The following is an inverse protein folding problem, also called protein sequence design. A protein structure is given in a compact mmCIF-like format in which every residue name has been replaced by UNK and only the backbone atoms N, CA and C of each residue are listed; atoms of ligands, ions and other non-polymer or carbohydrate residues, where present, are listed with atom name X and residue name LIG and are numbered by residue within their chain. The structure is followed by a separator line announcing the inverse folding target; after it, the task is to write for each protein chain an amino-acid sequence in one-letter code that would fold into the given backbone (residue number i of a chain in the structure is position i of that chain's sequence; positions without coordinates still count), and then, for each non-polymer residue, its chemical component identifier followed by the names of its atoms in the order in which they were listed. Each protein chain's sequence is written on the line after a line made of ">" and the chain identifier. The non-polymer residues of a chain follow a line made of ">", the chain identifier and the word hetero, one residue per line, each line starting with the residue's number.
data_IF_821515494578
#
_entry.id   IF_821515494578
#
_cell.length_a   1.000
_cell.length_b   1.000
_cell.length_c   1.000
_cell.angle_alpha   90.00
_cell.angle_beta   90.00
_cell.angle_gamma   90.00
#
_symmetry.space_group_name_H-M   'P 1'
#
loop_
_entity.id
_entity.type
_entity.pdbx_description
1 polymer ?
#
# COMPACT_ATOMS: atom_id res chain seq x y z
N UNK A 1 -44.12 9.92 50.90
CA UNK A 1 -44.85 10.73 49.60
C UNK A 1 -44.02 9.99 48.83
N UNK A 2 -44.43 9.68 47.39
CA UNK A 2 -43.91 8.37 46.70
C UNK A 2 -43.20 9.49 45.18
N UNK A 3 -42.25 8.97 44.31
CA UNK A 3 -41.07 9.17 43.43
C UNK A 3 -41.50 10.32 42.45
N UNK A 4 -40.00 10.50 42.13
CA UNK A 4 -39.86 11.21 40.89
C UNK A 4 -38.59 10.28 40.32
N UNK A 5 -39.02 9.50 38.96
CA UNK A 5 -38.30 8.69 38.12
C UNK A 5 -37.27 9.14 37.10
N UNK A 6 -36.25 8.52 36.71
CA UNK A 6 -35.89 8.51 35.88
C UNK A 6 -36.56 8.74 34.03
N UNK A 7 -35.87 9.72 32.86
CA UNK A 7 -35.91 9.53 31.95
C UNK A 7 -35.00 10.11 31.14
N UNK A 8 -34.27 8.61 30.56
CA UNK A 8 -34.13 8.29 29.22
C UNK A 8 -33.64 9.64 27.96
N UNK A 9 -32.54 9.39 27.66
CA UNK A 9 -32.36 10.36 26.41
C UNK A 9 -32.32 9.42 25.49
N UNK A 10 -33.83 9.79 24.76
CA UNK A 10 -33.82 9.06 23.27
C UNK A 10 -32.85 10.00 22.11
N UNK A 11 -31.98 9.22 21.16
CA UNK A 11 -31.87 9.05 19.69
C UNK A 11 -33.22 9.90 18.90
N UNK A 12 -33.03 11.11 18.76
CA UNK A 12 -33.36 11.83 17.90
C UNK A 12 -32.66 13.83 17.55
N UNK A 13 -32.44 13.96 16.58
CA UNK A 13 -32.94 13.53 14.76
C UNK A 13 -31.35 14.07 14.12
N UNK A 14 -31.29 13.86 13.78
CA UNK A 14 -30.21 14.12 12.38
C UNK A 14 -30.69 14.88 11.54
N UNK A 15 -32.22 15.26 11.72
CA UNK A 15 -32.81 15.90 10.46
C UNK A 15 -32.87 17.63 11.07
N UNK A 16 -33.12 17.92 11.87
CA UNK A 16 -33.01 19.11 12.70
C UNK A 16 -31.79 20.67 12.30
N UNK A 17 -30.78 19.87 11.86
CA UNK A 17 -30.09 20.98 11.36
C UNK A 17 -29.71 21.22 9.63
N UNK A 18 -30.61 20.74 8.55
CA UNK A 18 -30.83 21.21 7.20
C UNK A 18 -31.74 22.03 7.01
N UNK A 19 -32.30 22.87 8.05
CA UNK A 19 -33.35 23.80 7.57
C UNK A 19 -33.47 25.06 7.89
N UNK A 20 -32.18 25.22 8.40
CA UNK A 20 -31.73 26.76 8.92
C UNK A 20 -30.95 27.71 7.69
N UNK A 21 -29.95 26.94 6.58
CA UNK A 21 -29.64 27.51 5.74
C UNK A 21 -29.96 27.57 4.53
N UNK A 22 -31.20 27.96 3.95
CA UNK A 22 -31.58 28.22 2.56
C UNK A 22 -30.76 29.03 2.11
N UNK A 23 -29.46 28.60 1.69
CA UNK A 23 -28.66 29.60 0.68
C UNK A 23 -27.71 28.28 -0.19
N UNK A 24 -27.34 27.86 -1.50
CA UNK A 24 -26.55 27.89 -2.19
C UNK A 24 -25.28 27.07 -1.92
N UNK A 25 -25.44 25.52 -2.63
CA UNK A 25 -24.65 24.86 -2.26
C UNK A 25 -22.89 25.52 -2.53
N UNK A 26 -22.79 25.70 -1.19
CA UNK A 26 -21.07 25.96 -0.79
C UNK A 26 -20.27 24.25 -0.96
N UNK A 27 -19.36 24.31 -1.86
CA UNK A 27 -18.53 22.72 -1.67
C UNK A 27 -18.06 22.49 0.47
N UNK A 28 -18.42 21.48 0.23
CA UNK A 28 -17.77 20.93 1.85
C UNK A 28 -16.62 21.62 2.46
N UNK A 29 -16.18 22.09 3.29
CA UNK A 29 -15.23 22.01 4.29
C UNK A 29 -14.39 20.89 4.12
N UNK A 30 -12.61 20.68 3.68
CA UNK A 30 -11.97 20.16 3.29
C UNK A 30 -12.24 19.02 4.29
N UNK A 31 -12.33 19.22 5.88
CA UNK A 31 -12.31 18.20 6.84
C UNK A 31 -12.83 17.01 6.36
N UNK A 32 -13.98 17.45 6.02
CA UNK A 32 -15.71 17.10 6.14
C UNK A 32 -15.61 16.27 3.87
N UNK A 33 -14.69 16.93 3.57
CA UNK A 33 -13.86 15.96 2.18
C UNK A 33 -12.98 14.47 2.34
N UNK A 34 -12.27 14.59 3.29
CA UNK A 34 -11.22 13.97 4.21
C UNK A 34 -12.49 12.84 4.80
N UNK A 35 -13.19 13.36 5.37
CA UNK A 35 -13.82 12.25 5.90
C UNK A 35 -14.65 11.05 5.28
N UNK A 36 -15.02 11.92 3.98
CA UNK A 36 -15.39 10.66 2.64
C UNK A 36 -14.84 9.92 2.37
N UNK A 37 -13.61 10.24 2.23
CA UNK A 37 -12.28 9.44 1.39
C UNK A 37 -11.92 8.41 2.23
N UNK A 38 -12.37 8.37 3.29
CA UNK A 38 -11.55 6.81 4.09
C UNK A 38 -12.35 5.72 4.69
N UNK A 39 -13.80 6.04 4.32
CA UNK A 39 -14.63 5.01 5.10
C UNK A 39 -14.49 3.59 3.98
N UNK A 40 -13.65 2.98 5.15
CA UNK A 40 -13.60 1.38 4.84
C UNK A 40 -15.28 0.47 5.04
N UNK A 41 -15.19 0.08 4.03
CA UNK A 41 -16.77 -1.07 3.87
C UNK A 41 -15.87 -2.63 4.21
N UNK A 42 -16.73 -3.53 5.05
CA UNK A 42 -15.92 -4.48 5.41
C UNK A 42 -17.33 -5.53 5.26
N UNK A 43 -16.93 -6.91 4.13
CA UNK A 43 -18.00 -7.69 3.89
C UNK A 43 -18.08 -8.77 4.76
N UNK A 44 -16.78 -9.35 5.23
CA UNK A 44 -16.83 -10.50 5.85
C UNK A 44 -15.42 -10.49 6.75
N UNK A 45 -15.63 -10.93 8.14
CA UNK A 45 -14.36 -11.00 9.23
C UNK A 45 -14.48 -12.72 9.54
N UNK A 46 -13.61 -13.15 9.74
CA UNK A 46 -13.08 -14.36 10.65
C UNK A 46 -11.94 -14.15 11.11
N UNK A 47 -11.83 -14.47 12.50
CA UNK A 47 -10.69 -14.63 13.30
C UNK A 47 -10.65 -16.14 13.87
N UNK A 48 -9.53 -16.81 13.71
CA UNK A 48 -8.61 -17.63 14.39
C UNK A 48 -7.75 -17.90 15.24
N UNK A 49 -7.52 -18.53 16.01
CA UNK A 49 -6.51 -18.19 17.20
C UNK A 49 -5.32 -19.52 17.17
N UNK A 50 -4.04 -19.80 16.57
CA UNK A 50 -2.81 -20.60 16.47
C UNK A 50 -2.19 -20.88 17.66
N UNK A 51 -2.26 -21.37 18.79
CA UNK A 51 -1.47 -21.46 19.64
C UNK A 51 -0.19 -22.16 19.87
N UNK A 52 1.24 -21.50 19.49
CA UNK A 52 2.31 -22.21 19.60
C UNK A 52 3.08 -21.11 20.32
N UNK A 53 3.93 -21.36 21.39
CA UNK A 53 5.08 -21.01 21.74
C UNK A 53 6.40 -21.30 20.54
N UNK A 54 6.89 -20.29 20.98
CA UNK A 54 8.53 -19.69 20.09
C UNK A 54 9.44 -21.11 21.11
N UNK A 55 10.02 -21.34 20.22
CA UNK A 55 11.32 -22.38 20.98
C UNK A 55 10.34 -23.97 21.20
N UNK A 56 9.23 -24.12 21.39
CA UNK A 56 8.73 -25.23 20.92
C UNK A 56 7.93 -26.04 19.95
N UNK A 57 7.88 -27.33 19.64
CA UNK A 57 6.99 -28.09 18.63
C UNK A 57 5.47 -28.36 19.49
N UNK A 58 4.72 -28.40 18.36
CA UNK A 58 3.47 -28.58 18.23
C UNK A 58 2.41 -27.15 18.74
N UNK A 59 1.71 -27.34 17.59
CA UNK A 59 0.36 -25.90 17.32
C UNK A 59 -0.83 -26.64 17.49
N UNK A 60 -2.16 -25.68 18.60
CA UNK A 60 -3.04 -26.24 18.48
C UNK A 60 -4.25 -25.05 17.50
N UNK A 61 -5.07 -25.30 17.66
CA UNK A 61 -5.76 -24.63 16.41
C UNK A 61 -7.32 -24.29 17.03
N UNK A 62 -7.93 -23.18 17.47
CA UNK A 62 -9.29 -22.71 17.94
C UNK A 62 -9.45 -22.01 16.48
N UNK A 63 -10.95 -22.25 15.55
CA UNK A 63 -11.72 -21.87 15.04
C UNK A 63 -12.67 -22.40 15.07
N UNK A 64 -13.91 -21.09 14.41
CA UNK A 64 -14.89 -20.92 14.50
C UNK A 64 -15.59 -21.04 13.66
N UNK A 65 -16.99 -21.57 12.95
CA UNK A 65 -17.72 -21.70 12.01
C UNK A 65 -18.84 -20.85 11.70
N UNK A 66 -18.55 -19.25 12.59
CA UNK A 66 -19.53 -17.98 12.05
C UNK A 66 -18.46 -16.75 11.71
N UNK A 67 -18.51 -16.10 11.01
CA UNK A 67 -18.15 -14.73 10.76
C UNK A 67 -18.74 -13.79 12.29
N UNK A 68 -17.48 -12.99 12.44
CA UNK A 68 -18.05 -11.48 13.01
C UNK A 68 -18.60 -10.54 12.20
N UNK A 69 -20.10 -10.04 13.10
CA UNK A 69 -20.75 -8.72 12.73
C UNK A 69 -19.86 -8.01 12.17
N UNK A 70 -19.69 -7.59 10.78
CA UNK A 70 -19.30 -6.57 10.09
C UNK A 70 -19.69 -4.90 10.24
N UNK A 71 -20.74 -5.02 11.05
CA UNK A 71 -21.60 -3.65 11.44
C UNK A 71 -20.72 -3.16 13.20
N UNK A 72 -20.24 -4.36 13.85
CA UNK A 72 -19.44 -3.73 14.83
C UNK A 72 -18.50 -2.83 14.80
N UNK A 73 -18.61 -1.52 15.43
CA UNK A 73 -17.95 -0.28 15.37
C UNK A 73 -16.18 -0.80 15.92
N UNK A 74 -16.51 -2.33 16.94
CA UNK A 74 -14.77 -2.58 17.45
C UNK A 74 -14.47 -3.22 16.20
N UNK A 75 -15.36 -4.30 15.70
CA UNK A 75 -14.54 -4.55 14.18
C UNK A 75 -13.72 -3.57 13.14
N UNK A 76 -15.10 -2.13 12.96
CA UNK A 76 -14.55 -1.42 12.18
C UNK A 76 -13.08 -0.35 12.36
N UNK A 77 -12.86 -0.55 13.66
CA UNK A 77 -11.75 0.01 14.78
C UNK A 77 -10.72 -0.69 14.33
N UNK A 78 -10.72 -2.12 14.51
CA UNK A 78 -9.77 -3.16 14.71
C UNK A 78 -9.00 -2.90 13.21
N UNK A 79 -10.03 -3.32 12.19
CA UNK A 79 -9.64 -3.23 10.45
C UNK A 79 -9.42 -2.12 10.23
N UNK A 80 -9.15 -0.68 10.61
CA UNK A 80 -9.09 0.86 10.41
C UNK A 80 -7.57 0.57 10.88
N UNK A 81 -7.25 -0.24 11.95
CA UNK A 81 -5.92 -0.11 12.52
C UNK A 81 -4.79 -0.87 11.83
N UNK A 82 -5.23 -2.37 11.45
CA UNK A 82 -4.76 -3.30 11.05
C UNK A 82 -4.37 -2.72 9.12
N UNK A 83 -5.10 -2.01 9.27
CA UNK A 83 -5.26 -1.26 7.68
C UNK A 83 -4.33 -0.16 7.49
N UNK A 84 -4.29 0.93 8.70
CA UNK A 84 -3.15 1.63 8.46
C UNK A 84 -1.54 1.71 8.74
N UNK A 85 -1.48 0.37 9.79
CA UNK A 85 -0.42 -0.07 10.41
C UNK A 85 0.48 -0.95 9.16
N UNK A 86 -0.85 -1.17 8.29
CA UNK A 86 -0.29 -2.39 6.76
C UNK A 86 0.51 -0.97 5.60
N UNK A 87 -0.21 -0.43 5.91
CA UNK A 87 0.18 1.07 4.69
C UNK A 87 1.37 2.10 5.11
N UNK A 88 1.62 1.46 6.25
CA UNK A 88 2.62 2.41 6.86
C UNK A 88 4.11 1.78 6.56
N UNK A 89 4.13 0.73 6.49
CA UNK A 89 5.18 0.04 6.29
C UNK A 89 5.43 -0.64 4.83
N UNK A 90 7.06 -0.88 4.29
CA UNK A 90 6.93 -1.08 2.79
C UNK A 90 6.33 -2.19 2.19
N UNK A 91 5.86 -2.71 1.22
CA UNK A 91 5.09 -3.75 0.72
C UNK A 91 6.21 -4.50 -0.60
N UNK A 92 6.02 -5.91 -0.13
CA UNK A 92 6.43 -6.49 -1.29
C UNK A 92 5.57 -7.18 -2.14
N UNK A 93 5.36 -7.28 -3.01
CA UNK A 93 4.42 -7.74 -4.25
C UNK A 93 4.66 -9.25 -4.81
N UNK A 94 3.47 -9.81 -5.16
CA UNK A 94 3.75 -11.10 -5.64
C UNK A 94 2.45 -11.62 -6.92
N UNK A 95 2.28 -12.76 -6.97
CA UNK A 95 1.14 -13.54 -7.94
C UNK A 95 1.36 -14.85 -6.92
N UNK A 96 0.24 -15.84 -6.78
CA UNK A 96 0.42 -16.77 -6.56
C UNK A 96 1.25 -17.96 -7.63
N UNK A 97 1.99 -18.65 -7.41
CA UNK A 97 2.57 -19.86 -7.83
C UNK A 97 1.66 -20.80 -8.19
N UNK A 98 0.58 -20.91 -9.16
CA UNK A 98 0.10 -21.25 -10.12
C UNK A 98 0.14 -22.26 -10.51
N UNK A 99 1.62 -23.02 -10.39
CA UNK A 99 2.13 -24.60 -10.67
C UNK A 99 2.42 -25.36 -8.88
N UNK A 100 1.98 -24.78 -7.88
CA UNK A 100 2.07 -25.20 -6.44
C UNK A 100 1.21 -24.54 -5.77
N UNK A 101 -0.29 -25.14 -6.11
CA UNK A 101 -0.83 -24.25 -5.25
C UNK A 101 -1.15 -24.85 -3.51
N UNK A 102 -0.80 -24.12 -3.08
CA UNK A 102 -1.47 -24.50 -1.23
C UNK A 102 -2.95 -24.47 -0.99
N UNK A 103 -3.57 -24.83 0.12
CA UNK A 103 -4.66 -24.55 0.26
C UNK A 103 -5.02 -23.35 0.52
N UNK A 104 -4.29 -22.51 1.28
CA UNK A 104 -4.67 -20.84 1.11
C UNK A 104 -4.97 -20.26 -0.52
N UNK A 105 -4.42 -21.09 -1.39
CA UNK A 105 -4.43 -20.18 -2.91
C UNK A 105 -5.74 -21.18 -2.98
N UNK A 106 -5.73 -22.25 -2.94
CA UNK A 106 -7.30 -23.51 -3.46
C UNK A 106 -8.57 -22.35 -2.75
N UNK A 107 -7.79 -22.46 -1.27
CA UNK A 107 -9.79 -21.88 -0.90
C UNK A 107 -9.95 -20.53 -1.27
N UNK A 108 -8.75 -19.63 -0.99
CA UNK A 108 -9.23 -18.22 -1.88
C UNK A 108 -9.95 -18.04 -3.26
N UNK A 109 -9.29 -18.99 -4.22
CA UNK A 109 -9.65 -19.62 -5.39
C UNK A 109 -11.24 -19.62 -5.63
N UNK A 110 -11.91 -20.46 -4.77
CA UNK A 110 -12.98 -21.12 -4.27
C UNK A 110 -14.16 -19.99 -4.03
N UNK A 111 -13.36 -19.26 -2.91
CA UNK A 111 -14.23 -18.22 -2.63
C UNK A 111 -14.13 -16.73 -3.00
N UNK A 112 -13.24 -16.74 -4.20
CA UNK A 112 -13.35 -15.64 -4.92
C UNK A 112 -14.28 -16.05 -6.23
N UNK A 113 -14.75 -17.19 -6.39
CA UNK A 113 -15.56 -17.76 -7.63
C UNK A 113 -16.99 -17.71 -7.23
N UNK A 114 -16.87 -18.01 -5.80
CA UNK A 114 -18.57 -18.51 -5.19
C UNK A 114 -18.97 -17.24 -4.42
N UNK A 115 -18.15 -16.46 -3.47
CA UNK A 115 -18.26 -14.82 -2.93
C UNK A 115 -19.40 -15.00 -1.69
N UNK A 116 -19.52 -16.57 -1.61
CA UNK A 116 -20.83 -16.74 -0.30
C UNK A 116 -19.95 -16.93 1.58
N UNK A 117 -20.83 -16.76 2.33
CA UNK A 117 -20.45 -16.79 3.71
C UNK A 117 -19.41 -18.16 4.23
N UNK A 118 -20.45 -18.71 3.25
CA UNK A 118 -19.60 -20.56 3.80
C UNK A 118 -18.37 -20.83 3.14
N UNK A 119 -18.01 -20.58 1.97
CA UNK A 119 -17.02 -20.46 1.06
C UNK A 119 -15.91 -19.74 1.26
N UNK A 120 -16.44 -18.43 2.46
CA UNK A 120 -15.58 -18.05 3.38
C UNK A 120 -15.05 -18.38 4.43
N UNK A 121 -15.94 -19.11 5.39
CA UNK A 121 -15.63 -19.69 6.41
C UNK A 121 -14.52 -20.82 6.31
N UNK A 122 -15.17 -21.47 5.10
CA UNK A 122 -14.43 -22.73 4.69
C UNK A 122 -13.24 -22.30 4.17
N UNK A 123 -12.53 -21.27 3.44
CA UNK A 123 -11.69 -20.73 3.19
C UNK A 123 -10.54 -20.15 4.35
N UNK A 124 -10.88 -19.80 5.17
CA UNK A 124 -10.33 -19.42 6.49
C UNK A 124 -9.94 -19.95 6.98
N UNK A 125 -10.86 -21.49 7.33
CA UNK A 125 -10.35 -22.77 8.19
C UNK A 125 -9.70 -23.01 8.06
N UNK A 126 -9.80 -23.85 6.55
CA UNK A 126 -8.35 -24.67 5.78
C UNK A 126 -7.32 -23.88 6.27
N UNK A 127 -7.36 -22.75 5.29
CA UNK A 127 -5.79 -22.46 5.25
C UNK A 127 -5.76 -21.98 6.87
N UNK A 128 -6.31 -21.49 7.89
CA UNK A 128 -5.21 -22.05 9.17
C UNK A 128 -5.01 -23.35 9.70
N UNK A 129 -5.83 -23.92 9.64
CA UNK A 129 -5.47 -25.41 9.64
C UNK A 129 -4.02 -25.56 8.81
N UNK A 130 -3.68 -25.24 7.54
CA UNK A 130 -2.96 -25.72 6.48
C UNK A 130 -1.70 -24.43 7.21
N UNK A 131 -1.96 -23.43 7.69
CA UNK A 131 -0.80 -22.83 8.42
C UNK A 131 -0.36 -23.42 9.77
N UNK A 132 -1.26 -23.80 10.70
CA UNK A 132 -1.12 -24.86 11.90
C UNK A 132 -0.50 -25.83 12.05
N UNK A 133 -0.72 -26.53 10.85
CA UNK A 133 -0.33 -27.71 10.37
C UNK A 133 2.00 -27.69 9.89
N UNK A 134 2.12 -26.26 8.93
CA UNK A 134 3.46 -26.18 8.81
C UNK A 134 4.49 -25.42 9.68
N UNK A 135 3.44 -24.27 10.86
CA UNK A 135 4.41 -24.60 11.80
C UNK A 135 4.41 -25.66 13.22
N UNK A 136 3.83 -26.44 12.83
CA UNK A 136 3.66 -27.24 14.19
C UNK A 136 4.83 -27.59 14.57
N UNK A 137 6.17 -28.29 13.67
CA UNK A 137 7.36 -28.91 13.46
C UNK A 137 8.66 -27.74 13.88
N UNK A 138 8.10 -26.02 13.48
CA UNK A 138 8.77 -24.89 13.06
C UNK A 138 9.30 -24.54 14.46
N UNK A 139 10.04 -25.49 15.47
CA UNK A 139 10.38 -24.61 16.59
C UNK A 139 10.62 -22.81 16.87
N UNK A 140 11.31 -22.71 15.94
CA UNK A 140 11.19 -20.62 16.15
C UNK A 140 10.15 -20.14 15.60
N UNK A 141 9.23 -20.73 15.15
CA UNK A 141 7.67 -20.21 14.52
C UNK A 141 6.73 -19.86 16.11
N UNK A 142 6.20 -18.93 16.05
CA UNK A 142 5.00 -18.64 16.86
C UNK A 142 3.88 -18.37 16.51
N UNK A 143 2.66 -18.54 17.37
CA UNK A 143 1.23 -18.53 17.27
C UNK A 143 0.87 -17.30 16.96
N UNK A 144 -0.67 -17.18 17.17
CA UNK A 144 -1.34 -15.97 17.12
C UNK A 144 -2.44 -16.03 16.76
N UNK A 145 -2.95 -14.95 16.63
CA UNK A 145 -4.65 -14.64 15.85
C UNK A 145 -4.42 -14.44 14.58
N UNK A 146 -5.30 -15.23 13.51
CA UNK A 146 -5.30 -14.90 12.40
C UNK A 146 -6.44 -14.43 11.81
N UNK A 147 -6.57 -13.02 11.70
CA UNK A 147 -7.56 -11.94 10.87
C UNK A 147 -8.04 -12.18 9.28
N UNK A 148 -8.96 -13.18 8.73
CA UNK A 148 -8.82 -13.14 7.63
C UNK A 148 -10.10 -12.13 7.84
N UNK A 149 -9.93 -11.21 6.36
CA UNK A 149 -11.40 -10.13 5.70
C UNK A 149 -11.31 -9.82 4.66
N UNK A 150 -12.67 -10.34 4.13
CA UNK A 150 -12.60 -9.36 2.52
C UNK A 150 -13.09 -7.83 2.99
N UNK A 151 -13.05 -6.34 2.67
CA UNK A 151 -13.44 -5.77 2.95
C UNK A 151 -12.52 -4.62 1.13
N UNK A 152 -13.47 -3.26 1.23
CA UNK A 152 -12.84 -2.36 0.56
C UNK A 152 -12.61 -1.19 1.26
N UNK A 153 -11.32 -0.37 0.39
CA UNK A 153 -10.61 1.03 1.07
C UNK A 153 -10.11 1.24 -0.06
N UNK A 154 -10.66 2.26 -0.62
CA UNK A 154 -10.39 2.81 -2.17
C UNK A 154 -10.76 1.40 -3.18
N UNK A 155 -9.92 0.44 -2.80
CA UNK A 155 -10.02 -1.39 -3.67
C UNK A 155 -10.54 -2.40 -2.96
N UNK A 156 -11.06 -3.09 -3.29
CA UNK A 156 -11.58 -4.45 -3.24
C UNK A 156 -10.26 -5.16 -2.76
N UNK A 157 -10.21 -5.89 -1.20
CA UNK A 157 -8.93 -7.02 -1.02
C UNK A 157 -9.50 -7.50 -0.38
N UNK A 158 -8.84 -9.41 -0.59
CA UNK A 158 -8.87 -10.16 0.95
C UNK A 158 -7.79 -10.21 1.14
N UNK A 159 -7.65 -9.75 2.56
CA UNK A 159 -6.95 -9.76 3.26
C UNK A 159 -6.55 -10.98 4.62
N UNK A 160 -5.17 -11.25 5.32
CA UNK A 160 -5.01 -12.13 5.98
C UNK A 160 -3.89 -11.37 6.90
N UNK A 161 -4.15 -11.48 8.32
CA UNK A 161 -3.06 -10.24 9.01
C UNK A 161 -2.94 -11.85 10.36
N UNK A 162 -1.55 -11.67 10.45
CA UNK A 162 -1.30 -12.22 11.77
C UNK A 162 -0.96 -11.16 12.84
N UNK A 163 -1.34 -10.81 14.14
CA UNK A 163 -1.24 -10.80 15.05
C UNK A 163 -1.17 -11.36 16.59
N UNK A 164 -0.82 -10.55 17.25
CA UNK A 164 -0.36 -10.73 18.99
C UNK A 164 -0.96 -10.38 20.16
N UNK A 165 -1.05 -10.76 21.11
CA UNK A 165 -1.48 -10.06 22.09
C UNK A 165 0.19 -9.45 22.64
N UNK A 166 -0.24 -8.47 23.48
CA UNK A 166 1.47 -7.80 23.98
C UNK A 166 0.37 -7.67 25.90
N UNK A 167 1.43 -7.03 26.72
CA UNK A 167 0.58 -7.12 27.84
C UNK A 167 1.30 -5.75 28.78
N UNK A 168 0.05 -4.73 28.74
CA UNK A 168 0.11 -3.39 28.86
C UNK A 168 -0.10 -2.73 30.76
N UNK A 169 0.04 -2.21 31.36
CA UNK A 169 -0.73 -1.68 32.12
C UNK A 169 -2.25 -1.05 32.20
N UNK A 170 -2.95 -1.12 32.98
CA UNK A 170 -4.23 0.00 33.47
C UNK A 170 -4.50 0.26 34.74
N UNK A 171 -4.79 1.07 34.85
CA UNK A 171 -4.80 2.11 35.95
C UNK A 171 -6.52 1.43 36.33
N UNK A 172 -6.46 1.28 37.96
CA UNK A 172 -8.55 0.67 38.50
C UNK A 172 -8.48 1.89 39.32
N UNK A 173 -9.51 2.66 39.42
CA UNK A 173 -9.64 3.24 40.62
C UNK A 173 -10.23 2.21 41.84
N UNK A 174 -9.72 2.46 42.91
CA UNK A 174 -10.11 1.66 43.66
C UNK A 174 -10.97 2.61 45.08
N UNK A 175 -12.28 2.37 45.11
CA UNK A 175 -13.01 3.72 45.69
C UNK A 175 -13.25 3.09 47.00
N UNK A 176 -13.23 2.00 47.31
CA UNK A 176 -12.52 1.62 48.78
C UNK A 176 -11.71 1.97 49.62
N UNK A 177 -10.38 1.93 49.20
CA UNK A 177 -9.40 1.95 49.16
C UNK A 177 -8.37 3.23 48.84
N UNK A 178 -9.60 4.22 48.32
CA UNK A 178 -9.11 5.58 47.62
C UNK A 178 -7.91 5.50 47.02
N UNK A 179 -7.34 4.46 46.48
CA UNK A 179 -6.12 4.74 45.64
C UNK A 179 -6.68 4.05 44.64
N UNK A 180 -5.51 4.26 43.21
CA UNK A 180 -5.48 3.69 42.04
C UNK A 180 -4.80 2.04 42.63
N UNK A 181 -5.17 1.02 41.77
CA UNK A 181 -4.60 -0.16 41.59
C UNK A 181 -4.27 -0.10 40.12
N UNK A 182 -3.06 -1.18 39.66
CA UNK A 182 -2.40 -1.30 38.39
C UNK A 182 -2.65 -2.77 38.29
N UNK A 183 -3.42 -2.83 37.21
CA UNK A 183 -3.68 -4.18 36.53
C UNK A 183 -2.81 -4.51 35.88
N UNK A 184 -2.82 -5.50 34.66
CA UNK A 184 -2.35 -6.22 33.96
C UNK A 184 -3.24 -6.21 32.68
N UNK A 185 -3.23 -5.84 31.68
CA UNK A 185 -4.11 -5.43 30.49
C UNK A 185 -3.39 -6.47 29.28
N UNK A 186 -4.03 -7.35 29.01
CA UNK A 186 -3.93 -8.16 27.62
C UNK A 186 -4.64 -7.25 26.12
N UNK A 187 -3.53 -6.74 25.48
CA UNK A 187 -4.04 -6.05 24.27
C UNK A 187 -3.61 -6.33 22.90
N UNK A 188 -4.13 -5.91 21.77
CA UNK A 188 -3.78 -6.88 20.14
C UNK A 188 -2.19 -5.57 20.59
N UNK A 189 -1.49 -6.03 19.88
CA UNK A 189 -0.21 -5.71 19.14
C UNK A 189 0.06 -5.33 17.89
N UNK A 190 -0.70 -4.20 17.98
CA UNK A 190 -0.53 -3.08 16.17
C UNK A 190 0.60 -2.67 15.82
N UNK A 191 1.49 -2.04 16.83
CA UNK A 191 3.00 -2.15 16.28
C UNK A 191 3.79 -3.17 16.25
N UNK A 192 3.76 -4.21 16.50
CA UNK A 192 4.38 -5.24 15.95
C UNK A 192 3.52 -6.22 15.16
N UNK A 193 2.70 -5.65 14.17
CA UNK A 193 1.91 -6.51 13.06
C UNK A 193 2.77 -7.51 12.89
N UNK A 194 2.89 -8.76 12.76
CA UNK A 194 3.99 -9.51 12.67
C UNK A 194 3.86 -10.28 11.30
N UNK A 195 2.92 -10.24 10.28
CA UNK A 195 3.17 -10.83 9.44
C UNK A 195 1.39 -10.48 8.44
N UNK A 196 1.15 -9.89 7.37
CA UNK A 196 0.42 -9.87 6.59
C UNK A 196 0.45 -9.71 5.25
N UNK A 197 -0.64 -10.34 4.64
CA UNK A 197 -1.29 -10.37 3.10
C UNK A 197 -2.33 -9.44 2.86
N UNK A 198 -2.31 -8.91 1.49
CA UNK A 198 -3.48 -8.91 0.84
C UNK A 198 -3.42 -9.09 -0.47
N UNK A 199 -4.75 -9.67 -0.88
CA UNK A 199 -4.71 -10.05 -2.57
C UNK A 199 -5.85 -8.49 -3.12
N UNK A 200 -4.97 -8.08 -4.07
CA UNK A 200 -6.18 -7.25 -4.75
C UNK A 200 -7.21 -8.04 -5.36
N UNK A 201 -8.12 -7.43 -5.35
CA UNK A 201 -9.59 -8.38 -5.86
C UNK A 201 -9.30 -8.14 -7.63
N UNK A 202 -9.19 -6.68 -7.36
CA UNK A 202 -8.97 -6.05 -9.47
C UNK A 202 -8.08 -6.65 -9.79
N UNK A 203 -7.18 -6.41 -8.95
CA UNK A 203 -5.64 -7.01 -10.01
C UNK A 203 -5.78 -8.34 -10.11
N UNK A 204 -6.14 -9.35 -9.63
CA UNK A 204 -6.19 -10.44 -9.45
C UNK A 204 -7.28 -10.75 -10.50
N UNK A 205 -8.65 -10.27 -10.78
CA UNK A 205 -9.10 -10.39 -11.84
C UNK A 205 -8.51 -9.88 -13.53
N UNK A 206 -7.87 -8.58 -13.35
CA UNK A 206 -7.23 -8.60 -14.40
C UNK A 206 -5.64 -9.16 -15.30
N UNK A 207 -5.79 -10.67 -13.99
CA UNK A 207 -4.31 -11.04 -13.99
C UNK A 207 -3.23 -10.35 -14.07
N UNK A 208 -2.94 -9.16 -13.48
CA UNK A 208 -1.76 -7.96 -13.24
C UNK A 208 -0.86 -8.86 -12.60
N UNK A 209 0.34 -8.74 -13.00
CA UNK A 209 1.43 -8.71 -12.02
C UNK A 209 2.13 -8.59 -11.00
N UNK A 210 0.98 -8.06 -10.36
CA UNK A 210 0.84 -7.39 -8.78
C UNK A 210 -0.20 -7.30 -7.71
N UNK A 211 -1.05 -8.50 -7.31
CA UNK A 211 -2.46 -8.39 -6.78
C UNK A 211 -1.90 -9.30 -5.78
N UNK A 212 -0.80 -9.77 -5.00
CA UNK A 212 -0.69 -10.24 -3.98
C UNK A 212 0.51 -9.03 -3.10
N UNK A 213 0.25 -8.35 -2.18
CA UNK A 213 1.32 -7.96 -1.10
C UNK A 213 1.62 -8.24 -0.30
N UNK A 214 2.51 -7.68 0.24
CA UNK A 214 3.03 -8.59 1.77
C UNK A 214 4.22 -7.29 2.50
N UNK A 215 3.71 -7.77 4.16
CA UNK A 215 4.37 -6.38 4.76
C UNK A 215 5.17 -7.97 5.79
N UNK A 216 6.25 -7.95 4.73
CA UNK A 216 7.88 -8.74 5.68
C UNK A 216 8.68 -8.11 5.98
N UNK A 217 9.67 -8.72 6.39
CA UNK A 217 11.11 -7.82 6.53
C UNK A 217 11.90 -8.83 5.85
N UNK A 218 12.47 -8.07 4.34
CA UNK A 218 13.19 -8.70 3.40
C UNK A 218 14.41 -9.69 3.94
N UNK A 219 14.53 -10.84 4.02
CA UNK A 219 15.79 -11.78 4.25
C UNK A 219 15.49 -12.80 5.79
N UNK A 220 14.00 -12.10 6.86
CA UNK A 220 13.72 -13.01 7.55
C UNK A 220 13.13 -14.00 7.28
N UNK A 221 14.08 -15.36 8.20
CA UNK A 221 13.24 -16.70 7.79
C UNK A 221 12.34 -16.76 8.75
N UNK A 222 11.77 -16.17 9.42
CA UNK A 222 10.61 -16.51 10.63
C UNK A 222 9.81 -15.52 9.52
N UNK A 223 9.56 -15.07 8.47
CA UNK A 223 8.20 -14.45 7.66
C UNK A 223 8.24 -15.28 6.37
N UNK A 224 9.28 -16.38 5.89
CA UNK A 224 9.45 -16.98 4.67
C UNK A 224 8.38 -18.41 4.23
N UNK A 225 8.32 -18.93 5.92
CA UNK A 225 6.60 -20.10 6.10
C UNK A 225 5.25 -19.16 5.87
N UNK A 226 5.19 -17.86 6.06
CA UNK A 226 4.06 -17.15 5.82
C UNK A 226 3.83 -16.63 4.43
N UNK A 227 4.77 -16.52 3.32
CA UNK A 227 4.75 -16.24 2.31
C UNK A 227 4.62 -17.36 1.44
N UNK A 228 5.42 -18.47 1.67
CA UNK A 228 5.28 -19.86 1.26
C UNK A 228 3.74 -20.60 1.63
N UNK A 229 3.10 -20.59 2.46
CA UNK A 229 1.97 -20.67 2.85
C UNK A 229 0.44 -20.31 2.11
N UNK A 230 0.96 -18.64 1.63
CA UNK A 230 0.13 -18.54 0.99
C UNK A 230 0.88 -18.61 -0.68
N UNK A 231 1.76 -19.37 -0.74
CA UNK A 231 2.19 -19.76 -2.20
C UNK A 231 2.09 -18.61 -3.26
N UNK A 232 2.81 -17.51 -3.04
CA UNK A 232 3.61 -16.43 -3.49
C UNK A 232 4.69 -16.43 -3.91
N UNK A 233 4.86 -16.26 -5.82
CA UNK A 233 6.09 -15.73 -6.20
C UNK A 233 6.45 -14.63 -6.52
N UNK A 234 7.36 -14.18 -6.92
CA UNK A 234 7.98 -12.77 -7.15
C UNK A 234 8.22 -12.93 -8.34
N UNK A 235 7.25 -12.03 -9.04
CA UNK A 235 7.36 -11.58 -10.27
C UNK A 235 8.04 -10.32 -10.86
N UNK A 236 8.50 -9.63 -9.66
CA UNK A 236 9.25 -8.20 -9.64
C UNK A 236 10.60 -8.06 -10.50
N UNK A 237 10.87 -7.17 -10.65
CA UNK A 237 12.00 -6.71 -11.41
C UNK A 237 12.12 -5.23 -11.13
N UNK A 238 13.30 -4.89 -10.30
CA UNK A 238 13.83 -3.39 -10.75
C UNK A 238 13.72 -2.51 -11.54
N UNK A 239 13.81 -3.26 -12.73
CA UNK A 239 12.92 -2.71 -13.91
C UNK A 239 11.73 -2.15 -14.11
N UNK A 240 10.34 -3.06 -13.69
CA UNK A 240 9.04 -2.43 -13.23
C UNK A 240 9.31 -1.58 -12.51
N UNK A 241 9.81 -1.78 -11.36
CA UNK A 241 9.42 -0.50 -10.18
C UNK A 241 10.14 0.78 -10.65
N UNK A 242 11.38 0.79 -11.28
CA UNK A 242 12.01 1.88 -11.67
C UNK A 242 11.04 2.87 -12.56
N UNK A 243 10.41 2.27 -13.70
CA UNK A 243 9.10 2.33 -14.47
C UNK A 243 8.41 2.88 -13.74
N UNK A 244 7.51 2.33 -13.02
CA UNK A 244 6.47 2.63 -12.13
C UNK A 244 6.83 3.66 -11.40
N UNK A 245 7.72 3.72 -10.36
CA UNK A 245 8.37 5.15 -10.21
C UNK A 245 8.34 6.46 -11.01
N UNK A 246 9.19 6.68 -12.29
CA UNK A 246 9.09 7.33 -13.13
C UNK A 246 7.25 7.80 -13.55
N UNK A 247 6.45 7.14 -13.63
CA UNK A 247 5.34 7.30 -14.24
C UNK A 247 4.29 7.95 -12.84
N UNK A 248 4.49 7.52 -11.36
CA UNK A 248 4.31 8.40 -10.24
C UNK A 248 4.98 9.73 -10.66
N UNK A 249 5.78 9.94 -10.78
CA UNK A 249 6.27 11.27 -10.69
C UNK A 249 5.76 12.26 -11.81
N UNK A 250 5.98 11.78 -13.10
CA UNK A 250 4.79 12.20 -13.82
C UNK A 250 3.04 12.83 -13.61
N UNK A 251 2.68 11.73 -12.88
CA UNK A 251 1.28 12.15 -12.39
C UNK A 251 0.86 12.79 -10.81
N UNK A 252 2.19 13.14 -10.43
CA UNK A 252 1.91 14.00 -8.91
C UNK A 252 2.30 14.82 -9.46
N UNK A 253 1.70 16.49 -8.46
CA UNK A 253 1.89 17.62 -8.86
C UNK A 253 3.68 17.75 -8.39
N UNK A 254 4.58 19.29 -9.23
CA UNK A 254 5.47 18.86 -8.71
C UNK A 254 6.01 19.46 -7.24
N UNK A 255 6.90 19.37 -6.77
CA UNK A 255 7.16 19.95 -5.19
C UNK A 255 7.14 21.72 -5.72
N UNK A 256 6.95 22.22 -4.41
CA UNK A 256 7.32 23.97 -4.45
C UNK A 256 9.32 24.12 -3.93
N UNK A 257 9.68 25.15 -5.25
CA UNK A 257 11.43 25.49 -4.51
C UNK A 257 10.98 26.16 -2.91
N UNK A 258 11.71 25.95 -2.39
CA UNK A 258 11.53 26.60 -0.87
C UNK A 258 11.98 28.03 -0.90
N UNK A 259 12.63 28.65 -1.68
CA UNK A 259 12.80 30.46 -1.72
C UNK A 259 12.46 31.14 -2.39
N UNK A 260 11.26 30.26 -3.80
CA UNK A 260 10.32 30.84 -4.29
C UNK A 260 8.81 30.41 -4.00
N UNK A 261 8.81 29.65 -3.66
CA UNK A 261 7.39 29.02 -3.44
C UNK A 261 6.31 28.60 -4.39
N UNK A 262 7.31 28.16 -5.48
CA UNK A 262 6.59 28.28 -7.03
C UNK A 262 7.08 26.50 -7.49
N UNK A 263 5.99 26.12 -7.69
CA UNK A 263 6.32 24.80 -8.40
C UNK A 263 7.65 24.42 -9.46
N UNK A 264 8.41 23.73 -8.86
CA UNK A 264 9.19 23.25 -9.62
C UNK A 264 9.12 22.67 -11.20
N UNK A 265 9.85 22.94 -12.23
CA UNK A 265 9.48 22.22 -13.76
C UNK A 265 9.66 20.85 -13.68
N UNK A 266 9.01 19.94 -14.00
CA UNK A 266 8.85 18.73 -13.86
C UNK A 266 10.25 18.10 -14.59
N UNK A 267 11.28 18.69 -15.59
CA UNK A 267 12.62 18.53 -15.98
C UNK A 267 13.64 18.50 -14.64
N UNK A 268 13.38 19.93 -14.08
CA UNK A 268 13.75 20.17 -12.92
C UNK A 268 13.62 19.10 -11.86
N UNK A 269 12.40 18.63 -11.10
CA UNK A 269 12.38 17.45 -10.28
C UNK A 269 12.76 16.42 -10.84
N UNK A 270 12.44 15.67 -12.00
CA UNK A 270 13.10 14.73 -12.30
C UNK A 270 14.50 14.36 -12.80
N UNK A 271 15.56 15.45 -12.68
CA UNK A 271 16.54 15.74 -12.52
C UNK A 271 17.42 15.33 -11.22
N UNK A 272 16.63 16.42 -9.95
CA UNK A 272 16.60 16.27 -8.73
C UNK A 272 16.55 14.77 -7.89
N UNK A 273 15.27 14.23 -8.44
CA UNK A 273 15.28 12.84 -8.12
C UNK A 273 16.16 11.93 -8.69
N UNK A 274 16.73 12.12 -9.69
CA UNK A 274 17.78 11.29 -10.51
C UNK A 274 18.88 11.29 -9.58
N UNK A 275 19.00 12.40 -8.76
CA UNK A 275 20.38 12.81 -8.30
C UNK A 275 20.64 12.21 -7.23
N UNK A 276 19.20 12.71 -6.53
CA UNK A 276 18.99 11.81 -5.04
C UNK A 276 19.27 9.95 -5.02
N UNK A 277 18.56 9.88 -6.35
CA UNK A 277 18.47 8.16 -5.66
C UNK A 277 19.81 7.67 -6.52
N UNK A 278 20.69 8.37 -7.56
CA UNK A 278 22.14 8.04 -8.06
C UNK A 278 23.09 8.03 -6.89
N UNK A 279 22.91 9.10 -5.52
CA UNK A 279 23.60 9.17 -4.47
C UNK A 279 23.24 8.59 -3.25
N UNK A 280 22.15 7.90 -3.22
CA UNK A 280 21.90 6.83 -2.07
C UNK A 280 23.01 5.85 -2.66
N UNK A 281 23.16 5.59 -1.31
CA UNK A 281 24.03 3.64 -1.13
C UNK A 281 23.29 3.00 -2.31
N UNK A 282 23.52 1.99 -2.33
CA UNK A 282 23.52 0.73 -3.57
C UNK A 282 22.35 0.83 -4.74
N UNK A 283 22.40 2.50 -4.72
CA UNK A 283 21.27 3.56 -5.56
C UNK A 283 19.93 2.63 -5.25
N UNK A 284 19.77 2.09 -3.55
CA UNK A 284 18.10 1.86 -2.79
C UNK A 284 17.01 2.84 -3.23
N UNK A 285 16.48 2.90 -3.61
CA UNK A 285 15.02 3.71 -3.74
C UNK A 285 13.99 3.28 -2.44
N UNK A 286 13.83 4.35 -1.61
CA UNK A 286 12.69 3.67 -0.59
C UNK A 286 11.66 4.96 -1.11
N UNK A 287 10.20 5.15 -1.03
CA UNK A 287 9.66 5.57 -1.17
C UNK A 287 9.00 6.49 -0.19
N UNK A 288 9.08 6.74 1.12
CA UNK A 288 8.87 7.40 1.93
C UNK A 288 10.04 8.64 2.29
N UNK A 289 11.16 7.74 1.98
CA UNK A 289 12.48 9.19 1.92
C UNK A 289 12.68 9.61 0.90
N UNK A 290 12.01 9.52 -0.24
CA UNK A 290 11.86 10.45 -1.90
C UNK A 290 10.46 11.25 -1.20
N UNK A 291 9.52 10.83 -0.84
CA UNK A 291 8.42 11.44 -0.36
C UNK A 291 8.59 12.69 0.76
N UNK A 292 9.66 12.50 1.71
CA UNK A 292 9.52 13.71 2.62
C UNK A 292 10.96 14.53 2.11
N UNK A 293 11.85 13.66 1.43
CA UNK A 293 12.83 14.88 0.85
C UNK A 293 12.27 16.05 -0.06
N UNK A 294 10.92 15.66 -0.60
CA UNK A 294 10.43 16.47 -2.27
C UNK A 294 9.45 16.96 -1.73
N UNK A 295 8.40 16.83 -0.42
CA UNK A 295 6.94 17.11 -0.12
C UNK A 295 7.28 17.60 1.06
N UNK A 296 8.08 17.40 2.10
CA UNK A 296 8.15 17.34 3.56
C UNK A 296 7.28 16.05 4.13
N UNK A 297 6.35 15.70 3.50
CA UNK A 297 5.63 14.87 3.97
C UNK A 297 5.85 12.84 3.56
N UNK A 298 6.61 12.14 4.28
CA UNK A 298 6.76 10.87 3.87
C UNK A 298 5.67 9.79 3.50
N UNK A 299 4.60 10.32 3.63
CA UNK A 299 3.12 9.97 3.29
C UNK A 299 2.22 10.06 1.47
N UNK A 300 2.93 11.30 1.52
CA UNK A 300 2.55 12.04 0.24
C UNK A 300 2.51 11.29 -1.02
N UNK A 301 3.65 10.22 -1.20
CA UNK A 301 3.96 9.69 -2.54
C UNK A 301 3.11 8.41 -2.37
N UNK A 302 3.07 7.53 -1.33
CA UNK A 302 1.78 6.40 -0.96
C UNK A 302 0.69 6.53 -0.61
N UNK A 303 0.28 7.87 -0.95
CA UNK A 303 -1.34 8.26 -0.51
C UNK A 303 -1.31 8.35 -2.54
N UNK A 304 -0.58 8.97 -3.05
CA UNK A 304 -0.67 8.81 -4.40
C UNK A 304 -0.96 7.27 -5.54
N UNK A 305 0.08 6.67 -5.03
CA UNK A 305 -0.17 5.67 -4.91
C UNK A 305 -0.92 4.44 -4.97
N UNK A 306 -1.75 4.59 -3.65
CA UNK A 306 -2.99 4.16 -3.62
C UNK A 306 -4.12 4.82 -4.08
N UNK A 307 -4.03 6.40 -4.76
CA UNK A 307 -5.43 6.73 -5.00
C UNK A 307 -4.93 6.18 -7.01
N UNK A 308 -3.72 6.34 -7.60
CA UNK A 308 -3.79 6.18 -8.73
C UNK A 308 -4.00 4.38 -8.83
N UNK A 309 -3.93 3.46 -7.67
CA UNK A 309 -4.01 2.42 -7.89
C UNK A 309 -2.67 1.75 -8.56
N UNK A 310 -1.78 2.18 -8.09
CA UNK A 310 -0.01 2.15 -8.92
C UNK A 310 0.48 0.77 -7.44
N UNK A 311 0.65 -0.64 -8.11
CA UNK A 311 1.38 -1.69 -7.24
C UNK A 311 2.85 -1.08 -7.61
N UNK A 312 3.56 -1.10 -6.49
CA UNK A 312 5.27 -0.50 -6.54
C UNK A 312 5.42 -0.84 -5.17
N UNK A 313 6.78 -1.40 -5.06
CA UNK A 313 7.83 -2.35 -4.00
C UNK A 313 7.94 -0.29 -3.55
N UNK A 314 7.68 -0.33 -1.89
CA UNK A 314 7.86 0.55 -0.98
C UNK A 314 9.57 0.82 -1.23
N UNK A 315 10.23 -0.33 -1.15
CA UNK A 315 11.58 -0.12 -1.62
C UNK A 315 12.63 -1.34 -2.59
N UNK A 316 13.53 -0.43 -3.33
CA UNK A 316 13.74 -1.52 -4.42
C UNK A 316 14.89 -0.37 -4.58
N UNK A 317 15.87 -1.52 -5.58
CA UNK A 317 16.92 -0.97 -6.19
C UNK A 317 16.63 -0.63 -7.91
N UNK A 318 17.26 0.59 -7.56
CA UNK A 318 17.32 1.67 -9.35
C UNK A 318 17.78 0.87 -10.12
N UNK A 319 16.56 0.55 -11.38
CA UNK A 319 17.35 0.06 -12.77
C UNK A 319 17.56 0.69 -13.62
N UNK A 320 19.56 0.66 -13.55
CA UNK A 320 20.22 1.31 -14.35
C UNK A 320 19.78 2.19 -15.60
N UNK A 321 19.05 1.47 -16.57
CA UNK A 321 18.54 1.58 -17.71
C UNK A 321 17.47 2.59 -17.49
N UNK A 322 16.23 1.80 -17.14
CA UNK A 322 15.10 2.97 -16.92
C UNK A 322 15.62 4.30 -16.22
N UNK A 323 16.82 4.56 -14.76
CA UNK A 323 16.93 5.66 -14.45
C UNK A 323 17.85 7.12 -15.57
N UNK A 324 17.88 6.13 -16.73
CA UNK A 324 18.25 7.45 -18.02
C UNK A 324 17.49 8.01 -18.31
N UNK A 325 15.98 7.29 -18.72
CA UNK A 325 14.90 8.03 -18.72
C UNK A 325 14.30 9.32 -17.66
N UNK A 326 14.89 9.51 -16.42
CA UNK A 326 14.35 10.35 -15.65
C UNK A 326 15.37 11.13 -16.17
N UNK A 327 16.23 11.75 -16.94
CA UNK A 327 17.12 12.67 -17.44
C UNK A 327 17.04 13.05 -18.82
N UNK A 328 16.63 11.86 -19.74
CA UNK A 328 16.46 12.21 -21.44
C UNK A 328 14.99 12.16 -21.92
N UNK A 329 15.42 12.78 -22.75
CA UNK A 329 14.29 12.77 -23.58
C UNK A 329 14.53 11.57 -25.09
N UNK A 330 13.46 10.72 -24.86
CA UNK A 330 14.18 9.70 -26.29
C UNK A 330 12.63 9.80 -27.04
N UNK A 331 12.37 9.67 -28.42
CA UNK A 331 11.24 9.67 -29.39
C UNK A 331 11.68 8.95 -30.65
N UNK A 332 10.96 8.24 -30.77
CA UNK A 332 10.98 7.46 -32.16
C UNK A 332 9.35 7.67 -33.13
N UNK A 333 9.85 8.32 -34.32
CA UNK A 333 8.82 8.63 -35.20
C UNK A 333 9.31 8.38 -36.99
N UNK A 334 8.42 8.40 -37.54
CA UNK A 334 8.98 8.13 -38.64
C UNK A 334 10.11 7.59 -39.41
N UNK A 335 10.82 6.79 -38.76
CA UNK A 335 12.03 6.59 -38.95
C UNK A 335 13.35 7.48 -38.05
N UNK A 336 12.38 8.10 -37.71
CA UNK A 336 13.61 8.81 -37.13
C UNK A 336 13.45 9.24 -35.90
N UNK A 337 15.12 8.79 -34.95
CA UNK A 337 15.28 8.83 -33.46
C UNK A 337 16.09 9.87 -32.68
N UNK A 338 15.54 10.55 -32.08
CA UNK A 338 16.24 11.33 -31.26
C UNK A 338 16.20 11.23 -29.76
N UNK A 339 16.98 11.10 -29.29
CA UNK A 339 18.00 11.10 -27.92
C UNK A 339 18.54 12.19 -27.22
N UNK A 340 18.03 12.74 -26.23
CA UNK A 340 18.90 13.94 -25.72
C UNK A 340 18.75 14.24 -24.29
N UNK A 341 19.83 14.51 -23.66
CA UNK A 341 19.23 15.15 -22.41
C UNK A 341 18.06 16.17 -21.81
N UNK A 342 17.22 15.95 -21.07
CA UNK A 342 16.46 16.75 -20.84
C UNK A 342 16.39 18.49 -20.21
N UNK A 343 18.14 18.56 -19.70
CA UNK A 343 18.66 20.36 -19.90
C UNK A 343 18.95 20.40 -21.87
N UNK A 344 18.70 19.74 -22.60
CA UNK A 344 18.99 20.07 -23.58
C UNK A 344 17.41 20.85 -24.01
N UNK A 345 16.37 20.01 -23.32
CA UNK A 345 15.06 20.52 -24.07
C UNK A 345 14.68 22.40 -23.87
N UNK A 346 13.87 22.81 -24.64
CA UNK A 346 14.12 24.37 -24.66
C UNK A 346 15.23 25.06 -24.85
N UNK A 347 16.01 24.71 -24.62
CA UNK A 347 17.30 25.20 -24.94
C UNK A 347 18.39 24.81 -26.13
N UNK A 348 18.39 23.77 -26.48
CA UNK A 348 19.07 23.54 -27.99
C UNK A 348 18.34 22.76 -28.95
N UNK A 349 17.11 21.98 -27.85
CA UNK A 349 16.40 21.14 -28.65
C UNK A 349 14.93 22.15 -28.54
N UNK A 350 13.60 22.37 -29.37
CA UNK A 350 12.68 22.76 -28.97
C UNK A 350 11.57 22.33 -30.50
N UNK A 351 10.13 22.04 -29.82
CA UNK A 351 9.33 22.19 -30.36
C UNK A 351 8.91 23.63 -31.38
N UNK A 352 8.74 23.90 -32.43
CA UNK A 352 8.73 25.13 -33.17
C UNK A 352 6.81 25.30 -32.43
N UNK A 353 7.09 27.18 -32.36
CA UNK A 353 5.76 27.74 -31.85
C UNK A 353 4.38 27.90 -32.73
N UNK A 354 5.21 27.77 -34.14
CA UNK A 354 3.79 28.53 -34.79
C UNK A 354 3.63 27.29 -35.83
N UNK A 355 4.49 26.29 -35.67
CA UNK A 355 4.01 24.80 -36.78
C UNK A 355 4.60 23.83 -35.80
N UNK A 356 3.72 22.88 -35.06
CA UNK A 356 3.89 22.33 -34.12
C UNK A 356 4.52 20.64 -34.66
N UNK A 357 4.54 20.72 -35.94
CA UNK A 357 5.19 19.49 -36.93
C UNK A 357 6.50 19.44 -36.70
N UNK A 358 7.25 20.81 -36.54
CA UNK A 358 8.17 20.81 -36.61
C UNK A 358 9.48 21.06 -34.88
N UNK A 359 10.57 20.47 -35.59
CA UNK A 359 11.45 20.44 -34.09
C UNK A 359 12.63 21.09 -34.56
N UNK A 360 13.25 22.19 -33.69
CA UNK A 360 14.50 23.13 -34.28
C UNK A 360 15.36 22.43 -33.04
N UNK A 361 16.81 21.71 -33.58
CA UNK A 361 17.83 21.61 -32.84
C UNK A 361 19.01 23.03 -33.37
N UNK A 362 18.91 23.39 -32.29
CA UNK A 362 20.35 24.29 -32.41
C UNK A 362 21.44 23.94 -31.82
N UNK A 363 22.55 23.05 -32.96
CA UNK A 363 23.53 23.31 -33.15
C UNK A 363 24.60 23.03 -33.83
N UNK A 364 25.49 23.87 -34.17
CA UNK A 364 26.62 23.89 -35.02
C UNK A 364 27.40 22.51 -35.30
N UNK A 365 27.69 22.00 -34.04
CA UNK A 365 28.37 21.06 -34.01
C UNK A 365 27.70 19.92 -34.59
N UNK A 366 26.54 19.51 -34.09
CA UNK A 366 26.01 18.28 -34.87
C UNK A 366 25.21 18.44 -36.05
N UNK A 367 24.93 19.45 -36.50
CA UNK A 367 24.60 19.76 -38.20
C UNK A 367 25.93 19.51 -38.81
N UNK A 368 27.66 20.28 -38.78
CA UNK A 368 28.36 19.66 -39.31
C UNK A 368 28.82 18.15 -39.03
N UNK A 369 28.58 17.43 -38.23
CA UNK A 369 28.50 16.23 -38.04
C UNK A 369 27.77 15.21 -39.20
N UNK A 370 26.36 15.69 -38.85
CA UNK A 370 25.76 14.75 -39.44
C UNK A 370 25.68 15.40 -41.39
N UNK A 371 26.28 16.60 -42.00
CA UNK A 371 26.59 16.81 -43.01
C UNK A 371 27.90 16.05 -43.36
N UNK A 372 28.94 15.64 -42.12
CA UNK A 372 30.58 14.70 -43.00
C UNK A 372 30.08 13.66 -42.70
N UNK A 373 29.10 12.79 -42.26
CA UNK A 373 28.69 12.00 -42.37
C UNK A 373 28.34 11.27 -43.80
N UNK A 374 27.10 11.75 -43.93
CA UNK A 374 26.26 11.77 -45.42
C UNK A 374 27.36 11.97 -46.79
N UNK A 375 28.27 12.96 -46.57
CA UNK A 375 29.29 13.35 -47.52
C UNK A 375 30.49 12.42 -47.66
N UNK A 376 30.86 11.61 -46.49
CA UNK A 376 31.65 10.59 -46.47
C UNK A 376 31.06 9.33 -46.66
N UNK A 377 30.19 9.09 -47.12
CA UNK A 377 29.44 7.78 -47.46
C UNK A 377 29.53 7.76 -49.30
N UNK A 378 30.07 8.77 -49.80
CA UNK A 378 30.13 9.04 -51.37
C UNK A 378 31.54 8.37 -51.67
#
# INVERSE_FOLDING_TARGET
>A
MRPKNVSKIHTAGFGFLMEIYGTRLSDPPAHLRLIRENSMKITRVAIHEIEKESGKIGATLDSYDTTIDNTDHRVVKLMTELNNRYKNRSETYGVFDKANPTEFHKGFENYYKTKTEDSFIVFSKNAAEDLRVRIDTNAPAKGGYLIFAHYEQNRKFVGVFLVRNTTGLSFKKNNKAQKFDIDNVQHIDFENLAMACRISVDSYRKSEIRYLSFINKKGDEMSQYFTRWISSTDTETNESDTNLLLDLLHKVPTPHDPETNKPIDRIEFLDKVYSAIKSSPGRIVNIKTLSEMFYDNSDFLSTNIATFGISINGEFKAHPKVMKKFIQVRAKADSIELSFPHTAFRTLVRIDQKDKTQIIIKSAKLAHQIEELINSEE
#
